data_IF_654751981203
#
_entry.id   IF_654751981203
#
_cell.length_a   1.000
_cell.length_b   1.000
_cell.length_c   1.000
_cell.angle_alpha   90.00
_cell.angle_beta   90.00
_cell.angle_gamma   90.00
#
_symmetry.space_group_name_H-M   'P 1'
#
loop_
_entity.id
_entity.type
_entity.pdbx_description
1 polymer ?
#
# COMPACT_ATOMS: atom_id res chain seq x y z
N UNK A 1 -10.37 -23.13 43.86
CA UNK A 1 -10.31 -23.77 42.15
C UNK A 1 -9.15 -24.30 41.56
N UNK A 2 -9.31 -25.50 41.40
CA UNK A 2 -8.14 -26.48 40.54
C UNK A 2 -7.39 -25.88 39.44
N UNK A 3 -6.16 -25.63 39.30
CA UNK A 3 -5.69 -25.32 37.79
C UNK A 3 -5.31 -26.17 37.20
N UNK A 4 -5.95 -27.69 36.81
CA UNK A 4 -5.27 -28.62 36.51
C UNK A 4 -6.31 -28.68 35.11
N UNK A 5 -7.63 -28.18 34.81
CA UNK A 5 -8.50 -27.94 33.69
C UNK A 5 -7.95 -27.98 32.16
N UNK A 6 -6.65 -26.94 32.31
CA UNK A 6 -6.37 -26.74 30.81
C UNK A 6 -5.42 -27.83 30.00
N UNK A 7 -6.89 -28.16 29.47
CA UNK A 7 -6.10 -29.59 27.84
C UNK A 7 -5.78 -28.90 26.71
N UNK A 8 -4.40 -29.29 26.71
CA UNK A 8 -3.27 -28.31 25.71
C UNK A 8 -3.74 -28.69 23.99
N UNK A 9 -4.90 -27.64 23.55
CA UNK A 9 -5.01 -27.94 22.32
C UNK A 9 -3.34 -27.70 21.34
N UNK A 10 -3.29 -28.34 20.36
CA UNK A 10 -2.50 -28.50 19.35
C UNK A 10 -2.54 -27.20 19.04
N UNK A 11 -1.16 -26.73 18.25
CA UNK A 11 -1.57 -25.62 17.65
C UNK A 11 -2.40 -26.25 15.76
N UNK A 12 -1.60 -27.02 15.32
CA UNK A 12 -2.64 -27.32 13.93
C UNK A 12 -4.15 -27.69 14.30
N UNK A 13 -4.54 -28.23 15.39
CA UNK A 13 -5.90 -28.15 15.88
C UNK A 13 -6.63 -27.03 16.29
N UNK A 14 -6.16 -25.92 17.06
CA UNK A 14 -6.57 -24.36 16.59
C UNK A 14 -6.76 -24.30 15.38
N UNK A 15 -5.66 -24.10 14.56
CA UNK A 15 -5.33 -23.82 13.01
C UNK A 15 -7.18 -24.15 12.60
N UNK A 16 -7.32 -25.23 12.89
CA UNK A 16 -8.49 -26.25 11.56
C UNK A 16 -9.75 -25.63 12.45
N UNK A 17 -9.96 -25.53 13.50
CA UNK A 17 -10.91 -24.86 14.15
C UNK A 17 -11.28 -23.21 13.86
N UNK A 18 -9.93 -22.96 14.17
CA UNK A 18 -10.67 -21.38 13.63
C UNK A 18 -10.41 -21.30 12.22
N UNK A 19 -10.02 -22.22 11.17
CA UNK A 19 -10.49 -22.03 9.85
C UNK A 19 -11.54 -22.42 9.54
N UNK A 20 -12.04 -23.48 10.40
CA UNK A 20 -13.77 -23.68 10.26
C UNK A 20 -14.38 -22.74 10.44
N UNK A 21 -14.44 -22.34 11.67
CA UNK A 21 -15.21 -20.65 12.43
C UNK A 21 -15.17 -20.06 11.55
N UNK A 22 -13.83 -19.50 10.22
CA UNK A 22 -14.27 -18.44 9.58
C UNK A 22 -14.99 -18.92 8.37
N UNK A 23 -15.32 -20.39 7.79
CA UNK A 23 -15.99 -19.93 6.74
C UNK A 23 -17.17 -20.17 7.13
N UNK A 24 -18.07 -20.74 7.90
CA UNK A 24 -19.33 -20.58 8.99
C UNK A 24 -19.56 -18.78 8.63
N UNK A 25 -18.36 -17.93 9.29
CA UNK A 25 -18.76 -16.63 9.19
C UNK A 25 -19.07 -16.01 7.82
N UNK A 26 -18.10 -16.58 6.91
CA UNK A 26 -18.35 -16.33 5.09
C UNK A 26 -19.56 -16.90 5.02
N UNK A 27 -20.04 -18.12 5.21
CA UNK A 27 -20.91 -18.22 4.37
C UNK A 27 -22.52 -18.02 5.27
N UNK A 28 -22.34 -17.16 6.23
CA UNK A 28 -23.38 -16.23 7.18
C UNK A 28 -23.52 -15.05 6.25
N UNK A 29 -22.84 -14.58 5.60
CA UNK A 29 -22.25 -12.91 4.77
C UNK A 29 -21.43 -12.29 5.75
N UNK A 30 -20.59 -12.56 6.66
CA UNK A 30 -19.80 -11.68 7.19
C UNK A 30 -18.67 -12.21 6.01
N UNK A 31 -18.05 -10.25 5.86
CA UNK A 31 -16.72 -9.83 5.25
C UNK A 31 -15.74 -10.27 6.30
N UNK A 32 -14.91 -11.27 5.82
CA UNK A 32 -13.70 -12.20 6.86
C UNK A 32 -12.49 -11.45 5.99
N UNK A 33 -11.45 -10.98 6.92
CA UNK A 33 -10.28 -9.98 6.59
C UNK A 33 -9.05 -10.63 7.33
N UNK A 34 -8.93 -11.85 6.86
CA UNK A 34 -7.64 -12.83 7.62
C UNK A 34 -6.62 -11.80 7.71
N UNK A 35 -5.19 -12.37 8.41
CA UNK A 35 -3.88 -11.99 8.39
C UNK A 35 -3.77 -13.08 8.18
N UNK A 36 -3.16 -13.44 6.10
CA UNK A 36 -2.39 -14.52 5.63
C UNK A 36 -1.17 -14.62 6.39
N UNK A 37 -0.54 -16.03 6.84
CA UNK A 37 0.96 -16.46 7.42
C UNK A 37 1.88 -16.28 6.69
N UNK A 38 2.87 -15.67 7.40
CA UNK A 38 3.89 -15.36 6.53
C UNK A 38 5.71 -15.77 7.34
N UNK A 39 6.75 -16.10 6.12
CA UNK A 39 7.34 -16.44 6.44
C UNK A 39 8.80 -15.33 6.97
N UNK A 40 8.18 -14.25 6.39
CA UNK A 40 9.96 -13.16 6.58
C UNK A 40 10.17 -12.71 7.62
N UNK A 41 11.57 -12.49 7.58
CA UNK A 41 11.98 -11.62 8.92
C UNK A 41 11.58 -10.80 9.85
N UNK A 42 11.02 -9.80 9.04
CA UNK A 42 10.34 -8.41 9.45
C UNK A 42 8.24 -8.97 9.54
N UNK A 43 8.08 -8.06 10.31
CA UNK A 43 6.20 -8.24 10.66
C UNK A 43 5.74 -7.56 9.11
N UNK A 44 6.04 -5.88 8.78
CA UNK A 44 5.92 -5.52 7.89
C UNK A 44 6.77 -4.94 7.14
N UNK A 45 6.73 -4.81 5.66
CA UNK A 45 7.60 -4.61 4.39
C UNK A 45 7.77 -2.72 4.20
N UNK A 46 6.53 -2.15 3.81
CA UNK A 46 6.50 -0.90 3.41
C UNK A 46 7.08 -0.20 4.55
N UNK A 47 7.18 1.15 4.42
CA UNK A 47 7.74 2.28 5.18
C UNK A 47 6.70 2.47 6.01
N UNK A 48 5.55 2.38 6.04
CA UNK A 48 4.05 2.20 7.03
C UNK A 48 4.01 1.36 7.72
N UNK A 49 3.88 0.12 7.67
CA UNK A 49 4.09 -0.74 8.60
C UNK A 49 5.22 -0.88 9.07
N UNK A 50 6.62 -1.16 8.66
CA UNK A 50 7.48 -0.60 9.65
C UNK A 50 7.58 0.76 10.84
N UNK A 51 7.39 1.60 10.27
CA UNK A 51 6.95 2.40 11.24
C UNK A 51 6.10 2.25 12.30
N UNK A 52 5.17 1.68 12.28
CA UNK A 52 3.94 1.62 13.11
C UNK A 52 4.76 0.07 13.64
N UNK A 53 5.31 -0.86 13.24
CA UNK A 53 5.29 -1.89 14.37
C UNK A 53 6.74 -1.23 15.27
N UNK A 54 7.90 -0.51 14.26
CA UNK A 54 8.84 0.32 15.64
C UNK A 54 8.21 0.96 16.45
N UNK A 55 6.96 2.21 15.71
CA UNK A 55 6.63 3.15 17.04
C UNK A 55 6.02 2.16 18.39
N UNK A 56 5.35 0.95 18.26
CA UNK A 56 4.59 -0.15 18.96
C UNK A 56 5.68 -0.55 19.78
N UNK A 57 7.03 -1.17 19.38
CA UNK A 57 7.87 -1.46 19.87
C UNK A 57 8.79 -0.43 21.05
N UNK A 58 8.37 0.56 20.82
CA UNK A 58 9.12 1.91 21.28
C UNK A 58 8.13 1.90 23.00
N UNK A 59 7.42 1.62 23.16
CA UNK A 59 6.87 1.30 24.08
C UNK A 59 7.02 0.56 25.42
N UNK A 60 7.48 0.63 26.36
CA UNK A 60 8.36 -0.92 27.42
C UNK A 60 7.09 -1.33 28.23
N UNK A 61 6.05 -0.65 28.11
CA UNK A 61 4.75 -1.35 29.11
C UNK A 61 4.37 -2.78 28.13
N UNK A 62 4.77 -2.69 26.72
CA UNK A 62 3.86 -4.06 26.13
C UNK A 62 4.86 -4.78 26.06
N UNK A 63 6.54 -4.82 26.42
CA UNK A 63 7.73 -5.39 26.27
C UNK A 63 7.65 -6.95 26.31
N UNK A 64 6.35 -7.55 26.90
CA UNK A 64 6.71 -9.00 27.45
C UNK A 64 5.35 -9.45 26.83
N UNK A 65 4.36 -8.70 26.10
CA UNK A 65 3.86 -9.47 25.27
C UNK A 65 3.67 -9.20 23.84
N UNK A 66 4.31 -8.46 23.45
CA UNK A 66 4.98 -8.08 21.91
C UNK A 66 5.82 -9.59 21.28
N UNK A 67 6.43 -10.43 21.65
CA UNK A 67 7.23 -11.47 20.80
C UNK A 67 6.28 -12.18 20.99
N UNK A 68 4.96 -12.80 21.69
CA UNK A 68 4.15 -13.31 21.46
C UNK A 68 2.96 -13.02 20.27
N UNK A 69 3.10 -11.29 20.64
CA UNK A 69 2.01 -11.25 18.86
C UNK A 69 2.58 -11.08 17.95
N UNK A 70 3.82 -11.36 18.06
CA UNK A 70 5.13 -11.41 16.86
C UNK A 70 4.43 -12.81 16.33
N UNK A 71 4.54 -14.02 17.01
CA UNK A 71 4.33 -15.80 16.67
C UNK A 71 2.78 -16.10 16.18
N UNK A 72 2.09 -14.94 16.55
CA UNK A 72 0.55 -15.05 16.39
C UNK A 72 0.43 -14.79 15.27
N UNK A 73 0.66 -13.04 14.79
CA UNK A 73 0.39 -12.34 13.77
C UNK A 73 1.28 -12.99 12.42
N UNK A 74 2.18 -13.97 12.49
CA UNK A 74 3.56 -14.29 11.56
C UNK A 74 2.51 -16.34 11.46
N UNK A 75 2.18 -16.37 11.88
CA UNK A 75 1.10 -17.88 12.06
C UNK A 75 -0.42 -18.13 11.67
N UNK A 76 -0.62 -16.41 11.46
CA UNK A 76 -1.59 -16.59 10.81
C UNK A 76 -3.41 -17.20 11.69
N UNK A 77 -3.13 -15.91 13.44
CA UNK A 77 -3.76 -16.59 13.87
C UNK A 77 -4.47 -15.34 14.37
N UNK A 78 -4.23 -14.14 13.46
CA UNK A 78 -5.60 -12.94 13.24
C UNK A 78 -5.94 -13.79 12.04
N UNK A 79 -7.83 -14.31 12.26
CA UNK A 79 -8.40 -14.65 11.53
C UNK A 79 -9.07 -13.81 10.38
N UNK A 80 -9.62 -12.30 11.76
CA UNK A 80 -10.43 -11.46 11.04
C UNK A 80 -9.41 -10.38 11.55
N UNK A 81 -9.89 -8.87 10.30
CA UNK A 81 -9.08 -7.84 11.20
C UNK A 81 -9.65 -6.56 10.14
N UNK A 82 -10.85 -6.30 10.69
CA UNK A 82 -10.98 -4.89 10.18
C UNK A 82 -10.77 -3.70 10.98
N UNK A 83 -10.29 -2.35 10.22
CA UNK A 83 -10.23 -1.35 10.58
C UNK A 83 -10.91 -0.25 10.15
N UNK A 84 -11.64 0.39 10.77
CA UNK A 84 -12.48 1.55 10.60
C UNK A 84 -12.04 2.89 11.47
N UNK A 85 -12.90 4.14 11.64
CA UNK A 85 -12.36 5.13 11.78
C UNK A 85 -12.22 5.09 13.46
N UNK A 86 -11.09 5.37 14.03
CA UNK A 86 -10.92 5.16 15.39
C UNK A 86 -10.79 3.83 16.22
N UNK A 87 -11.32 2.92 15.39
CA UNK A 87 -11.11 1.55 15.80
C UNK A 87 -11.11 0.50 14.79
N UNK A 88 -10.20 -0.48 15.65
CA UNK A 88 -9.94 -1.75 14.77
C UNK A 88 -10.50 -2.63 15.58
N UNK A 89 -11.44 -3.64 14.81
CA UNK A 89 -11.90 -4.99 15.22
C UNK A 89 -10.94 -6.43 14.94
N UNK A 90 -10.70 -7.26 15.47
CA UNK A 90 -10.14 -8.41 15.28
C UNK A 90 -10.66 -9.59 15.93
N UNK A 91 -10.87 -11.15 15.33
CA UNK A 91 -10.78 -12.52 16.10
C UNK A 91 -9.49 -12.81 15.99
N UNK A 92 -8.93 -13.25 17.01
CA UNK A 92 -7.59 -13.81 17.14
C UNK A 92 -8.14 -15.27 17.52
N UNK A 93 -7.37 -16.61 16.91
CA UNK A 93 -7.51 -18.16 17.43
C UNK A 93 -6.44 -17.79 18.74
N UNK A 94 -6.61 -18.37 19.95
CA UNK A 94 -5.69 -19.23 20.27
C UNK A 94 -6.28 -20.01 21.28
N UNK A 95 -6.70 -20.75 22.49
CA UNK A 95 -7.05 -21.79 22.78
C UNK A 95 -8.61 -21.67 22.04
N UNK A 96 -9.45 -20.43 22.47
CA UNK A 96 -10.64 -20.70 21.60
C UNK A 96 -10.43 -19.34 20.68
N UNK A 97 -11.24 -18.69 19.78
CA UNK A 97 -11.75 -17.58 19.13
C UNK A 97 -11.58 -16.82 20.14
N UNK A 98 -10.87 -15.66 20.06
CA UNK A 98 -11.06 -14.43 21.20
C UNK A 98 -11.24 -13.16 20.24
N UNK A 99 -12.28 -12.54 20.62
CA UNK A 99 -12.46 -11.29 19.93
C UNK A 99 -12.33 -9.58 20.79
N UNK A 100 -11.31 -8.80 20.06
CA UNK A 100 -10.67 -8.24 20.45
C UNK A 100 -11.49 -6.45 19.86
N UNK A 101 -11.52 -5.68 20.59
CA UNK A 101 -11.24 -4.06 20.02
C UNK A 101 -10.15 -3.28 20.33
N UNK A 102 -9.59 -2.62 19.48
CA UNK A 102 -8.33 -1.56 20.03
C UNK A 102 -9.31 0.14 19.27
N UNK A 103 -9.41 0.77 20.14
CA UNK A 103 -9.89 2.08 20.24
C UNK A 103 -8.90 2.60 19.91
N UNK A 104 -8.37 4.25 18.76
CA UNK A 104 -8.08 5.12 18.76
C UNK A 104 -8.15 6.22 18.92
N UNK A 105 -7.79 7.10 20.16
CA UNK A 105 -8.37 8.14 19.85
C UNK A 105 -7.84 9.50 18.80
N UNK A 106 -8.84 10.14 17.54
CA UNK A 106 -8.55 10.85 16.90
C UNK A 106 -7.58 11.89 17.03
N UNK A 107 -6.29 11.69 15.38
CA UNK A 107 -5.19 12.81 15.72
C UNK A 107 -5.95 14.33 16.34
N UNK A 108 -5.69 14.54 17.23
CA UNK A 108 -5.65 16.47 17.77
C UNK A 108 -5.55 17.28 16.53
N UNK A 109 -6.71 18.31 16.23
CA UNK A 109 -6.64 19.18 15.36
C UNK A 109 -5.75 19.61 14.77
N UNK A 110 -4.84 20.22 16.12
CA UNK A 110 -4.02 21.53 16.10
C UNK A 110 -2.39 20.33 15.95
N UNK A 111 -2.27 19.10 16.18
CA UNK A 111 -1.20 18.43 15.68
C UNK A 111 -1.45 18.46 13.93
N UNK A 112 -2.63 18.13 13.76
CA UNK A 112 -2.92 17.60 12.40
C UNK A 112 -2.50 18.75 11.64
N UNK A 113 -2.66 19.58 11.79
CA UNK A 113 -2.54 21.29 11.40
C UNK A 113 -1.30 21.37 11.15
N UNK A 114 -0.41 21.50 12.21
CA UNK A 114 1.21 21.40 12.25
C UNK A 114 1.84 20.26 11.59
N UNK A 115 1.36 18.95 11.37
CA UNK A 115 1.75 18.25 10.34
C UNK A 115 1.11 18.74 8.92
N UNK A 116 0.50 19.13 8.53
CA UNK A 116 -0.05 19.34 7.30
C UNK A 116 0.98 20.66 7.38
N UNK A 117 1.34 21.59 7.96
CA UNK A 117 2.07 22.87 7.67
C UNK A 117 3.76 22.52 7.01
N UNK A 118 4.09 21.19 8.14
CA UNK A 118 5.50 21.11 7.91
C UNK A 118 5.79 19.75 6.57
N UNK A 119 4.45 19.59 6.22
CA UNK A 119 4.90 18.63 4.97
C UNK A 119 4.61 20.12 3.61
N UNK A 120 4.00 20.55 4.02
CA UNK A 120 3.21 21.80 2.90
C UNK A 120 4.52 21.65 1.77
N UNK A 121 4.04 21.82 0.11
CA UNK A 121 5.35 21.95 -0.85
C UNK A 121 6.47 21.12 -0.55
N UNK A 122 6.32 19.92 0.42
CA UNK A 122 7.27 18.64 0.25
C UNK A 122 6.84 17.10 -0.03
N UNK A 123 5.16 17.51 -0.34
CA UNK A 123 4.73 16.17 -0.89
C UNK A 123 4.32 16.26 -2.44
N UNK A 124 5.20 15.64 -3.30
CA UNK A 124 5.04 15.55 -5.02
C UNK A 124 3.55 15.06 -5.40
N UNK A 125 3.51 13.83 -4.92
CA UNK A 125 1.63 13.21 -5.24
C UNK A 125 1.28 12.41 -3.77
N UNK A 126 -0.02 11.90 -3.80
CA UNK A 126 -0.72 11.40 -3.03
C UNK A 126 0.03 9.55 -3.14
N UNK A 127 0.23 9.09 -4.45
CA UNK A 127 0.92 8.21 -4.57
C UNK A 127 2.46 8.10 -4.35
N UNK A 128 3.14 8.77 -3.67
CA UNK A 128 4.35 9.26 -3.40
C UNK A 128 3.98 8.62 -1.51
N UNK A 129 3.02 9.34 -1.12
CA UNK A 129 2.88 9.70 0.04
C UNK A 129 2.63 7.92 1.06
N UNK A 130 1.71 7.61 0.50
CA UNK A 130 1.13 6.39 0.11
C UNK A 130 2.04 5.07 -0.22
N UNK A 131 2.76 5.35 -1.02
CA UNK A 131 3.92 4.46 -1.27
C UNK A 131 5.51 4.54 -0.25
N UNK A 132 5.18 5.56 0.62
CA UNK A 132 5.97 5.95 1.99
C UNK A 132 7.53 6.04 0.30
N UNK A 133 7.14 6.69 -0.13
CA UNK A 133 8.12 7.42 -1.01
C UNK A 133 8.50 8.99 -0.86
N UNK A 134 8.58 9.20 0.48
CA UNK A 134 8.71 10.82 0.91
C UNK A 134 9.91 10.79 1.41
N UNK A 135 10.21 12.34 1.40
CA UNK A 135 12.09 12.55 1.85
C UNK A 135 12.15 12.10 3.77
N UNK A 136 13.02 12.16 3.89
CA UNK A 136 13.56 11.73 5.42
C UNK A 136 12.80 12.78 6.56
N UNK A 137 12.68 13.85 5.50
CA UNK A 137 11.82 15.32 6.48
C UNK A 137 10.61 15.23 7.35
N UNK A 138 10.03 14.41 5.82
CA UNK A 138 8.87 14.06 6.12
C UNK A 138 8.30 12.87 7.30
N UNK A 139 8.85 11.73 6.88
CA UNK A 139 9.29 10.73 7.21
C UNK A 139 9.17 10.93 9.24
N UNK A 140 10.39 11.92 9.41
CA UNK A 140 10.33 12.36 10.56
C UNK A 140 9.60 12.98 11.18
N UNK A 141 8.57 13.60 10.66
CA UNK A 141 7.20 14.47 10.99
C UNK A 141 6.24 13.40 11.09
N UNK A 142 5.74 12.36 10.35
CA UNK A 142 4.59 11.90 10.63
C UNK A 142 5.16 10.77 11.67
N UNK A 143 6.27 10.29 11.38
CA UNK A 143 6.99 9.34 12.74
C UNK A 143 7.25 10.31 14.29
N UNK A 144 7.37 10.92 14.21
CA UNK A 144 7.44 12.10 15.75
C UNK A 144 6.89 11.46 16.49
N UNK A 145 7.40 11.19 17.99
CA UNK A 145 6.67 10.35 18.60
C UNK A 145 5.97 11.23 19.89
N UNK A 146 6.15 12.54 20.10
CA UNK A 146 5.22 12.88 20.64
C UNK A 146 4.01 14.10 19.87
N UNK A 147 4.43 14.25 18.52
CA UNK A 147 3.74 15.46 17.59
C UNK A 147 3.36 14.67 16.35
N UNK A 148 3.38 13.52 16.09
CA UNK A 148 3.54 12.79 14.40
C UNK A 148 2.31 11.97 14.48
N UNK A 149 2.08 11.34 13.83
CA UNK A 149 0.69 10.69 13.35
C UNK A 149 0.62 9.08 14.11
N UNK A 150 1.48 8.72 14.50
CA UNK A 150 1.23 7.44 15.01
C UNK A 150 0.47 7.33 17.06
N UNK A 151 -0.38 6.84 17.24
CA UNK A 151 -0.84 7.05 18.92
C UNK A 151 0.15 6.97 19.30
N UNK A 152 0.21 7.57 20.43
CA UNK A 152 0.51 7.53 21.82
C UNK A 152 0.09 6.22 22.62
N UNK A 153 0.44 5.51 23.73
CA UNK A 153 -0.30 4.91 24.60
C UNK A 153 -1.07 5.12 25.02
N UNK A 154 -1.07 6.46 25.75
CA UNK A 154 -2.50 7.08 25.98
C UNK A 154 -3.48 7.36 25.40
N UNK A 155 -3.08 7.39 24.39
CA UNK A 155 -4.33 7.86 23.09
C UNK A 155 -5.43 5.95 22.51
N UNK A 156 -4.10 4.86 22.90
CA UNK A 156 -5.10 4.13 22.92
C UNK A 156 -6.41 2.60 24.21
N UNK A 157 -6.81 2.23 23.97
CA UNK A 157 -7.54 1.53 24.51
C UNK A 157 -7.77 -0.04 24.22
N UNK A 158 -7.74 -0.62 24.62
CA UNK A 158 -7.79 -1.74 24.64
C UNK A 158 -8.90 -3.30 24.89
N UNK A 159 -9.59 -4.04 24.47
CA UNK A 159 -10.79 -4.77 24.99
C UNK A 159 -10.70 -5.91 24.38
N UNK A 160 -10.47 -6.85 25.16
CA UNK A 160 -10.27 -8.72 24.43
C UNK A 160 -10.93 -9.40 26.04
N UNK A 161 -11.86 -10.38 25.06
CA UNK A 161 -12.35 -11.15 25.72
C UNK A 161 -11.76 -12.61 26.70
N UNK A 162 -10.43 -12.26 26.50
CA UNK A 162 -9.65 -13.43 26.89
C UNK A 162 -9.50 -13.53 28.84
N UNK A 163 -9.41 -14.02 29.18
CA UNK A 163 -8.98 -14.65 30.62
C UNK A 163 -7.46 -13.88 31.09
N UNK A 164 -6.62 -13.45 30.05
CA UNK A 164 -5.68 -12.13 30.01
C UNK A 164 -5.89 -11.33 31.26
N UNK A 165 -5.56 -10.78 32.29
CA UNK A 165 -5.76 -9.56 32.69
C UNK A 165 -5.10 -8.50 32.12
N UNK A 166 -3.96 -8.93 31.72
CA UNK A 166 -3.37 -7.51 31.18
C UNK A 166 -4.04 -6.71 30.10
N UNK A 167 -3.64 -5.26 30.20
CA UNK A 167 -4.24 -4.09 29.27
C UNK A 167 -3.86 -4.30 27.65
N UNK A 168 -2.48 -5.18 27.49
CA UNK A 168 -1.98 -5.38 26.63
C UNK A 168 -1.79 -7.36 26.23
N UNK A 169 -2.98 -7.57 25.82
CA UNK A 169 -2.70 -9.32 25.88
C UNK A 169 -2.00 -9.64 24.68
N UNK A 170 -1.45 -11.34 25.05
CA UNK A 170 -1.31 -11.59 22.90
C UNK A 170 -2.04 -11.68 22.22
N UNK A 171 -3.43 -11.41 22.71
CA UNK A 171 -4.09 -11.31 21.22
C UNK A 171 -4.22 -9.95 20.80
N UNK A 172 -4.16 -8.62 21.80
CA UNK A 172 -4.10 -7.69 20.88
C UNK A 172 -2.56 -7.36 20.88
N UNK A 173 -1.81 -7.54 21.44
CA UNK A 173 -0.35 -8.01 20.74
C UNK A 173 -0.38 -8.48 18.97
N UNK A 174 -1.43 -9.45 18.90
CA UNK A 174 -1.34 -9.95 17.61
C UNK A 174 -1.91 -8.70 16.33
N UNK A 175 -3.03 -8.09 17.02
CA UNK A 175 -3.88 -7.60 16.33
C UNK A 175 -3.26 -5.95 15.97
N UNK A 176 -2.64 -5.71 16.98
CA UNK A 176 -1.51 -4.67 16.61
C UNK A 176 -0.60 -4.51 15.63
N UNK A 177 0.18 -5.74 15.81
CA UNK A 177 0.81 -6.18 14.75
C UNK A 177 0.44 -6.46 13.02
N UNK A 178 -1.04 -7.29 13.29
CA UNK A 178 -1.66 -7.32 12.25
C UNK A 178 -2.37 -5.84 11.50
N UNK A 179 -2.66 -5.06 11.97
CA UNK A 179 -2.66 -3.36 11.38
C UNK A 179 -1.24 -3.03 10.72
N UNK A 180 -0.32 -3.33 11.54
CA UNK A 180 1.01 -3.13 10.69
C UNK A 180 1.70 -3.81 9.23
N UNK A 181 1.02 -4.63 9.29
CA UNK A 181 0.94 -5.75 8.06
C UNK A 181 -0.30 -5.61 7.32
N UNK A 182 -1.28 -4.50 7.28
CA UNK A 182 -2.50 -4.32 6.57
C UNK A 182 -1.74 -2.87 5.80
N UNK A 183 -1.24 -2.03 6.57
CA UNK A 183 -0.76 -0.88 5.95
C UNK A 183 0.21 -1.36 5.10
N UNK A 184 0.92 -2.45 5.15
CA UNK A 184 1.94 -2.78 3.56
C UNK A 184 1.22 -2.75 2.26
N UNK A 185 -0.07 -3.00 2.71
CA UNK A 185 -1.21 -2.77 1.04
C UNK A 185 -2.25 -1.47 1.17
N UNK A 186 -2.36 -0.83 2.20
CA UNK A 186 -3.11 -0.04 2.23
C UNK A 186 -2.94 0.65 3.64
N UNK A 187 -1.82 1.55 3.02
CA UNK A 187 -1.43 2.81 3.88
C UNK A 187 -2.30 4.21 4.53
N UNK A 188 -3.61 3.99 3.60
CA UNK A 188 -4.36 5.28 4.10
C UNK A 188 -5.35 4.84 5.29
N UNK A 189 -5.24 3.29 5.66
CA UNK A 189 -5.86 2.77 7.06
C UNK A 189 -5.56 3.54 8.33
N UNK A 190 -4.33 3.96 8.43
CA UNK A 190 -3.57 4.51 9.35
C UNK A 190 -4.26 6.08 9.59
N UNK A 191 -4.17 6.95 8.51
CA UNK A 191 -5.09 8.49 8.46
C UNK A 191 -6.70 8.38 8.81
N UNK A 192 -7.37 7.07 8.27
CA UNK A 192 -8.84 6.34 8.75
C UNK A 192 -8.99 6.13 9.67
N UNK A 193 -7.52 5.25 10.54
CA UNK A 193 -7.36 4.93 12.17
C UNK A 193 -7.52 6.20 12.75
N UNK A 194 -6.52 7.09 12.21
CA UNK A 194 -6.63 8.26 13.14
C UNK A 194 -7.62 9.69 12.87
N UNK A 195 -8.49 9.33 12.62
CA UNK A 195 -9.56 10.27 12.03
C UNK A 195 -9.33 11.87 11.38
N UNK A 196 -8.21 11.35 10.22
CA UNK A 196 -8.11 12.48 9.03
C UNK A 196 -7.50 12.16 7.99
N UNK A 197 -7.87 12.97 7.21
CA UNK A 197 -7.90 12.64 5.47
C UNK A 197 -6.92 13.35 4.94
N UNK A 198 -5.64 12.00 4.36
CA UNK A 198 -4.85 11.91 3.86
C UNK A 198 -4.58 13.32 2.55
N UNK A 199 -5.53 13.16 1.70
CA UNK A 199 -5.71 14.15 0.80
C UNK A 199 -4.97 15.50 1.12
N UNK A 200 -5.36 16.19 2.40
CA UNK A 200 -4.91 17.43 3.09
C UNK A 200 -3.62 17.66 2.51
N UNK A 201 -2.77 16.84 2.68
CA UNK A 201 -1.63 16.53 2.99
C UNK A 201 -0.92 17.32 1.65
N UNK A 202 -1.81 17.19 0.65
CA UNK A 202 -2.05 17.42 -0.53
C UNK A 202 -2.16 19.37 -1.08
N UNK A 203 -3.67 18.87 -0.82
CA UNK A 203 -4.80 19.96 -0.96
C UNK A 203 -4.20 21.42 -0.57
N UNK A 204 -3.05 21.54 0.39
CA UNK A 204 -2.47 22.72 0.80
C UNK A 204 -1.71 23.60 -0.42
N UNK A 205 -1.29 22.93 -0.72
CA UNK A 205 -0.26 23.28 -2.40
C UNK A 205 -0.98 24.20 -3.15
N UNK A 206 -2.77 23.54 -3.59
CA UNK A 206 -3.22 23.73 -4.58
C UNK A 206 -4.43 25.19 -3.90
N UNK A 207 -4.67 24.93 -2.82
CA UNK A 207 -5.31 26.68 -2.17
C UNK A 207 -4.35 27.65 -2.07
N UNK A 208 -3.01 27.66 -2.26
CA UNK A 208 -1.87 28.56 -1.66
C UNK A 208 -1.62 28.99 -3.34
N UNK A 209 -1.56 28.41 -4.30
CA UNK A 209 -0.69 28.76 -5.72
C UNK A 209 -1.94 29.23 -5.73
N UNK A 210 -3.45 29.48 -5.21
CA UNK A 210 -4.59 30.35 -5.79
C UNK A 210 -4.67 31.60 -5.12
N UNK A 211 -3.81 31.62 -3.56
CA UNK A 211 -4.24 32.46 -2.47
C UNK A 211 -2.83 33.73 -3.00
N UNK A 212 -1.86 32.82 -3.35
CA UNK A 212 -0.61 33.95 -3.46
C UNK A 212 -0.10 34.20 -5.33
N UNK A 213 -1.15 33.71 -5.90
CA UNK A 213 -1.25 34.06 -7.49
C UNK A 213 -1.10 35.40 -7.64
N UNK A 214 -1.15 36.38 -6.25
CA UNK A 214 -1.80 38.16 -6.60
C UNK A 214 -0.32 38.63 -6.80
N UNK A 215 1.07 38.23 -7.04
CA UNK A 215 1.85 39.20 -7.33
C UNK A 215 3.24 38.33 -8.20
N UNK A 216 2.71 37.81 -9.14
CA UNK A 216 3.48 37.69 -10.76
C UNK A 216 3.38 36.53 -11.69
N UNK A 217 2.06 36.57 -11.35
CA UNK A 217 1.46 35.56 -12.73
C UNK A 217 1.80 36.17 -14.00
N UNK A 218 3.15 35.49 -14.51
CA UNK A 218 2.86 35.13 -16.02
C UNK A 218 1.19 34.70 -16.34
N UNK A 219 -0.26 35.25 -16.43
CA UNK A 219 -1.24 34.81 -16.64
C UNK A 219 -1.25 33.57 -17.95
N UNK A 220 -1.46 32.39 -17.35
CA UNK A 220 -2.02 31.28 -17.87
C UNK A 220 -3.54 32.29 -18.12
N UNK A 221 -3.56 33.15 -19.41
CA UNK A 221 -4.38 33.10 -20.07
C UNK A 221 -5.10 31.92 -20.52
N UNK A 222 -6.29 31.20 -20.02
CA UNK A 222 -7.30 30.29 -21.04
C UNK A 222 -7.52 30.80 -22.14
N UNK A 223 -6.87 30.98 -23.65
CA UNK A 223 -7.35 31.74 -24.14
C UNK A 223 -9.00 30.94 -24.90
N UNK A 224 -10.02 31.73 -24.52
CA UNK A 224 -11.44 30.89 -25.41
C UNK A 224 -11.13 29.93 -26.23
N UNK A 225 -11.64 29.21 -26.61
CA UNK A 225 -11.17 28.21 -27.68
C UNK A 225 -11.24 28.84 -29.48
N UNK A 226 -12.24 29.73 -29.51
CA UNK A 226 -12.49 30.73 -30.28
C UNK A 226 -10.81 31.22 -30.94
N UNK A 227 -9.98 31.69 -29.65
CA UNK A 227 -9.06 32.73 -30.21
C UNK A 227 -7.47 31.84 -30.38
N UNK A 228 -7.87 30.64 -30.44
CA UNK A 228 -6.68 29.81 -30.69
C UNK A 228 -6.45 30.08 -32.57
N UNK A 229 -7.38 29.54 -32.59
CA UNK A 229 -7.33 29.26 -34.34
C UNK A 229 -6.54 31.28 -34.80
N UNK A 230 -6.56 31.95 -34.04
CA UNK A 230 -5.99 33.18 -34.58
C UNK A 230 -5.13 33.17 -34.47
N UNK A 231 -4.21 32.93 -32.99
CA UNK A 231 -3.35 32.63 -32.53
C UNK A 231 -1.77 31.90 -33.34
N UNK A 232 -2.39 30.61 -33.90
CA UNK A 232 -1.62 30.01 -34.54
C UNK A 232 -2.09 29.71 -35.92
N UNK A 233 -3.01 30.47 -36.84
CA UNK A 233 -2.95 30.45 -38.22
C UNK A 233 -3.38 28.98 -38.35
N UNK A 234 -4.42 28.33 -37.69
CA UNK A 234 -5.32 27.21 -37.89
C UNK A 234 -6.46 27.72 -38.29
N UNK A 235 -7.19 27.30 -39.44
CA UNK A 235 -8.66 27.50 -39.24
C UNK A 235 -9.09 26.18 -38.94
N UNK A 236 -10.28 26.27 -37.82
CA UNK A 236 -10.68 25.12 -37.05
C UNK A 236 -11.80 25.18 -37.84
N UNK A 237 -12.14 24.52 -39.14
CA UNK A 237 -13.70 24.34 -39.57
C UNK A 237 -13.81 22.52 -38.93
N UNK A 238 -15.04 22.85 -38.51
CA UNK A 238 -16.11 22.29 -37.58
C UNK A 238 -16.18 20.94 -38.93
N UNK A 239 -15.60 19.60 -39.02
CA UNK A 239 -15.86 18.94 -39.37
C UNK A 239 -15.83 17.74 -38.35
N UNK A 240 -17.39 17.13 -38.20
CA UNK A 240 -17.34 16.11 -37.01
C UNK A 240 -16.85 14.61 -38.11
N UNK A 241 -15.98 14.55 -37.75
CA UNK A 241 -14.88 13.41 -38.56
C UNK A 241 -14.98 12.59 -36.97
N UNK A 242 -15.99 11.43 -37.34
CA UNK A 242 -15.96 10.36 -36.68
C UNK A 242 -14.29 9.46 -36.46
N UNK A 243 -13.79 9.95 -35.89
CA UNK A 243 -11.95 9.30 -35.69
C UNK A 243 -12.51 7.54 -35.48
N UNK A 244 -12.25 7.34 -36.12
CA UNK A 244 -11.38 5.61 -36.18
C UNK A 244 -11.21 5.08 -34.82
N UNK A 245 -11.28 4.30 -34.11
CA UNK A 245 -10.29 3.85 -32.98
C UNK A 245 -9.16 3.66 -33.10
N UNK A 246 -7.69 4.11 -31.93
CA UNK A 246 -6.72 3.93 -32.46
C UNK A 246 -6.07 2.92 -32.89
N UNK A 247 -5.54 2.59 -33.41
CA UNK A 247 -4.79 1.68 -34.25
C UNK A 247 -3.98 0.82 -33.01
N UNK A 248 -3.90 -0.20 -33.13
CA UNK A 248 -3.26 -1.47 -32.18
C UNK A 248 -1.73 -0.79 -32.41
N UNK A 249 -0.63 -0.72 -31.35
CA UNK A 249 0.75 -0.19 -31.11
C UNK A 249 1.44 -1.04 -32.35
N UNK A 250 1.61 -1.00 -33.05
CA UNK A 250 2.40 -1.32 -33.94
C UNK A 250 3.96 -1.31 -33.13
N UNK A 251 4.69 -2.81 -33.50
CA UNK A 251 5.72 -3.34 -32.61
C UNK A 251 7.23 -2.81 -33.75
N UNK A 252 7.78 -2.29 -32.85
CA UNK A 252 8.95 -1.64 -33.14
C UNK A 252 10.23 -2.18 -32.76
N UNK A 253 11.50 -2.48 -32.94
CA UNK A 253 12.13 -3.04 -32.32
C UNK A 253 13.41 -2.44 -32.03
N UNK A 254 12.87 -1.28 -31.14
CA UNK A 254 13.57 -0.33 -30.23
C UNK A 254 13.88 -1.35 -28.70
N UNK A 255 14.99 -0.73 -27.96
CA UNK A 255 15.11 -1.22 -26.99
C UNK A 255 14.57 -1.04 -25.97
N UNK A 256 13.56 0.37 -25.68
CA UNK A 256 12.44 0.36 -24.87
C UNK A 256 11.63 0.00 -25.13
N UNK A 257 10.96 -1.06 -26.64
CA UNK A 257 10.07 -1.38 -26.58
C UNK A 257 10.22 -2.91 -26.32
N UNK A 258 11.52 -3.00 -26.46
CA UNK A 258 11.42 -5.22 -25.63
C UNK A 258 11.51 -4.38 -24.23
N UNK A 259 12.36 -3.79 -23.81
CA UNK A 259 11.94 -3.38 -22.05
C UNK A 259 10.97 -3.77 -21.78
N UNK A 260 10.11 -2.35 -22.38
CA UNK A 260 8.21 -2.17 -21.86
C UNK A 260 8.03 -3.63 -21.75
N UNK A 261 7.90 -4.57 -22.79
CA UNK A 261 7.36 -5.51 -22.94
C UNK A 261 7.64 -6.91 -22.43
N UNK A 262 8.95 -7.04 -21.48
CA UNK A 262 9.44 -7.88 -20.70
C UNK A 262 8.82 -7.34 -19.41
N UNK A 263 8.84 -5.93 -18.84
CA UNK A 263 8.55 -5.59 -17.73
C UNK A 263 6.72 -5.59 -17.80
N UNK A 264 6.12 -5.48 -18.96
CA UNK A 264 4.95 -5.90 -18.76
C UNK A 264 4.17 -7.01 -18.76
N UNK A 265 4.84 -8.15 -19.17
CA UNK A 265 5.08 -9.94 -18.77
C UNK A 265 5.62 -10.32 -17.50
N UNK A 266 6.49 -8.91 -16.29
CA UNK A 266 6.80 -9.11 -15.12
C UNK A 266 7.87 -10.67 -15.47
N UNK A 267 8.99 -10.29 -16.28
CA UNK A 267 9.53 -11.67 -16.06
C UNK A 267 10.93 -11.21 -16.00
N UNK A 268 12.08 -12.31 -15.64
CA UNK A 268 13.28 -11.82 -15.57
C UNK A 268 13.89 -11.86 -16.74
N UNK A 269 15.26 -11.31 -16.85
CA UNK A 269 15.56 -10.74 -18.54
C UNK A 269 16.28 -12.66 -18.88
N UNK A 270 16.25 -13.68 -17.86
CA UNK A 270 16.40 -14.56 -17.48
C UNK A 270 15.88 -15.83 -18.34
N UNK A 271 14.38 -15.57 -18.04
CA UNK A 271 13.51 -15.83 -18.35
C UNK A 271 12.92 -15.68 -19.65
N UNK A 272 12.80 -13.98 -19.61
CA UNK A 272 12.41 -13.57 -21.03
C UNK A 272 13.59 -14.52 -22.06
N UNK A 273 14.68 -14.55 -21.91
CA UNK A 273 15.87 -14.73 -22.93
C UNK A 273 15.68 -16.36 -23.52
N UNK A 274 14.64 -17.21 -22.24
CA UNK A 274 14.21 -18.36 -22.30
C UNK A 274 13.37 -18.80 -23.74
N UNK A 275 12.24 -17.80 -22.89
CA UNK A 275 11.01 -17.60 -24.19
C UNK A 275 11.35 -17.16 -25.57
N UNK A 276 12.35 -16.87 -25.96
CA UNK A 276 12.49 -16.28 -26.88
C UNK A 276 13.42 -17.02 -27.46
N UNK A 277 14.11 -17.82 -26.77
CA UNK A 277 15.14 -18.47 -27.53
C UNK A 277 16.61 -18.24 -27.74
N UNK A 278 16.69 -17.00 -26.99
CA UNK A 278 18.34 -16.36 -27.52
C UNK A 278 19.35 -16.28 -26.10
N UNK A 279 20.31 -16.04 -25.70
CA UNK A 279 20.83 -16.06 -24.34
C UNK A 279 20.26 -14.77 -23.69
N UNK A 280 20.85 -15.18 -22.69
CA UNK A 280 20.67 -13.60 -21.47
C UNK A 280 21.17 -12.34 -21.96
N UNK A 281 22.30 -12.53 -22.34
CA UNK A 281 23.62 -11.38 -23.18
C UNK A 281 23.11 -10.83 -24.15
N UNK A 282 22.14 -11.42 -25.27
CA UNK A 282 21.56 -10.94 -26.52
C UNK A 282 20.50 -9.98 -25.54
N UNK A 283 19.83 -10.39 -24.54
CA UNK A 283 18.54 -9.72 -23.89
C UNK A 283 18.81 -8.45 -23.94
N UNK A 284 19.92 -8.41 -22.74
CA UNK A 284 20.97 -7.33 -22.44
C UNK A 284 21.33 -6.17 -23.14
N UNK A 285 22.18 -6.93 -24.20
CA UNK A 285 22.27 -6.31 -25.22
C UNK A 285 21.58 -4.87 -25.57
N UNK A 286 19.86 -5.93 -26.18
CA UNK A 286 19.17 -5.41 -26.91
C UNK A 286 18.50 -4.20 -25.79
N UNK A 287 18.07 -4.51 -24.75
CA UNK A 287 17.63 -3.56 -24.06
C UNK A 287 18.53 -2.29 -23.40
N UNK A 288 19.66 -2.17 -23.33
CA UNK A 288 20.57 -1.53 -23.33
C UNK A 288 21.11 -0.77 -24.58
N UNK A 289 20.87 -1.25 -25.70
CA UNK A 289 21.26 -0.38 -27.47
C UNK A 289 20.53 1.04 -27.24
N UNK A 290 21.57 2.32 -27.18
CA UNK A 290 21.47 3.38 -28.24
C UNK A 290 21.37 3.56 -29.24
N UNK A 291 21.42 2.48 -30.15
CA UNK A 291 21.28 2.82 -31.86
C UNK A 291 20.18 1.62 -31.89
N UNK A 292 19.56 1.87 -33.35
CA UNK A 292 18.35 0.74 -33.67
C UNK A 292 18.89 -0.21 -33.67
N UNK A 293 18.29 -2.15 -33.29
CA UNK A 293 18.39 -2.76 -33.48
C UNK A 293 18.73 -3.69 -34.64
N UNK A 294 19.32 -4.19 -34.74
CA UNK A 294 20.03 -5.27 -36.16
C UNK A 294 19.61 -6.60 -35.42
N UNK A 295 18.44 -6.89 -35.12
CA UNK A 295 17.99 -8.45 -35.00
C UNK A 295 18.11 -9.43 -35.97
N UNK A 296 18.18 -10.61 -35.44
CA UNK A 296 18.11 -11.55 -36.49
C UNK A 296 16.79 -11.82 -36.77
N UNK A 297 16.21 -12.43 -38.06
CA UNK A 297 14.87 -12.24 -38.21
C UNK A 297 14.08 -13.59 -37.61
N UNK A 298 14.99 -14.66 -37.34
CA UNK A 298 14.25 -15.70 -36.12
C UNK A 298 13.48 -14.86 -34.56
N UNK A 299 14.87 -14.03 -34.13
CA UNK A 299 14.40 -13.23 -32.89
C UNK A 299 13.70 -12.34 -33.14
N UNK A 300 13.61 -11.63 -34.11
CA UNK A 300 12.04 -10.52 -34.20
C UNK A 300 10.65 -11.19 -34.37
N UNK A 301 10.74 -12.54 -35.09
CA UNK A 301 9.52 -13.21 -35.28
C UNK A 301 9.43 -13.58 -33.73
N UNK A 302 10.06 -13.80 -32.87
CA UNK A 302 9.52 -14.76 -31.84
C UNK A 302 9.32 -12.98 -30.75
N UNK A 303 9.99 -11.84 -30.98
CA UNK A 303 9.45 -10.74 -30.45
C UNK A 303 8.21 -10.13 -30.84
N UNK A 304 8.05 -10.26 -31.96
CA UNK A 304 6.43 -9.93 -32.87
C UNK A 304 5.61 -11.05 -32.20
N UNK A 305 5.72 -12.55 -32.35
CA UNK A 305 4.90 -13.18 -32.00
C UNK A 305 4.42 -12.84 -30.09
N UNK A 306 5.45 -12.51 -29.23
CA UNK A 306 5.54 -12.77 -27.99
C UNK A 306 4.45 -11.20 -27.51
N UNK A 307 5.18 -9.97 -28.37
CA UNK A 307 4.11 -8.61 -28.48
C UNK A 307 2.46 -8.89 -28.88
N UNK A 308 1.97 -9.46 -29.95
CA UNK A 308 0.65 -9.90 -30.22
C UNK A 308 0.49 -10.57 -29.05
N UNK A 309 0.64 -11.58 -28.70
CA UNK A 309 -0.14 -11.96 -27.71
C UNK A 309 -0.33 -11.46 -26.14
N UNK A 310 0.85 -10.15 -26.14
CA UNK A 310 0.72 -9.78 -24.79
C UNK A 310 -0.05 -8.01 -25.10
N UNK A 311 -0.47 -7.92 -26.31
CA UNK A 311 -1.21 -6.77 -26.56
C UNK A 311 -2.27 -7.31 -27.89
N UNK A 312 -3.16 -7.86 -27.29
CA UNK A 312 -4.22 -8.32 -28.08
C UNK A 312 -5.25 -7.16 -28.89
N UNK A 313 -5.88 -6.83 -30.07
CA UNK A 313 -5.96 -6.12 -30.94
C UNK A 313 -7.43 -6.02 -30.37
#
# INVERSE_FOLDING_TARGET
MSFDDYEYVPVAERRRRAQQKMEELRESGEDIQPIEPFKYRGIAKSFWGKSWCKHLEKFSDYSNRLPRGRTYVRNGSVCHLSIDPETATARVSGSEMYELSIHIDPLCPEKWSNIKNDCKGKIGSLIELLQGKISDEIMNVVTDKENGLFPHPNEIRFNCNCPDWADMCKHVAAAMYGIGVRLDSEPELLFKLRGVNHEELIAVDTAIENLTGGRRSRRRRTLPTEELGHVFGIDLEEEIETTPPPEPPSFEPTSSCIRKLREKLNVSQHTFSNELGVSKASVMKWENATQPLKLQAKSLQSLETLFKQTYPS
#
